data_IF_529024632082
#
_entry.id   IF_529024632082
#
_cell.length_a   1.000
_cell.length_b   1.000
_cell.length_c   1.000
_cell.angle_alpha   90.00
_cell.angle_beta   90.00
_cell.angle_gamma   90.00
#
_symmetry.space_group_name_H-M   'P 1'
#
loop_
_entity.id
_entity.type
_entity.pdbx_description
1 polymer ?
#
# COMPACT_ATOMS: atom_id res chain seq x y z
N UNK A 1 -0.59 30.17 -3.88
CA UNK A 1 0.11 31.58 -3.27
C UNK A 1 0.59 31.44 -5.05
N UNK A 2 0.99 31.10 -6.07
CA UNK A 2 1.80 31.74 -6.94
C UNK A 2 0.45 32.62 -7.42
N UNK A 3 -0.75 31.26 -7.87
CA UNK A 3 -1.94 32.21 -8.74
C UNK A 3 -2.40 33.55 -7.85
N UNK A 4 -2.40 33.66 -6.49
CA UNK A 4 -2.66 35.39 -6.36
C UNK A 4 -1.57 36.08 -6.01
N UNK A 5 -0.18 35.52 -6.53
CA UNK A 5 1.05 36.88 -6.92
C UNK A 5 0.49 37.34 -8.17
N UNK A 6 -0.12 35.98 -9.17
CA UNK A 6 -0.63 36.50 -10.55
C UNK A 6 -1.60 37.53 -10.82
N UNK A 7 -2.72 37.11 -9.59
CA UNK A 7 -3.76 38.53 -9.55
C UNK A 7 -2.88 39.79 -9.15
N UNK A 8 -2.63 39.88 -8.35
CA UNK A 8 -1.50 41.21 -7.69
C UNK A 8 -1.16 41.87 -9.16
N UNK A 9 -0.66 40.82 -10.00
CA UNK A 9 0.13 41.48 -11.02
C UNK A 9 -0.60 42.18 -12.38
N UNK A 10 -1.44 41.23 -12.10
CA UNK A 10 -2.45 41.68 -13.18
C UNK A 10 -3.82 42.95 -12.95
N UNK A 11 -3.46 43.10 -11.57
CA UNK A 11 -4.00 44.43 -10.86
C UNK A 11 -3.55 45.62 -11.31
N UNK A 12 -2.31 45.59 -10.81
CA UNK A 12 -1.11 46.74 -10.98
C UNK A 12 -0.59 47.09 -11.99
N UNK A 13 -0.92 46.12 -13.00
CA UNK A 13 -0.24 46.18 -14.56
C UNK A 13 -2.00 46.29 -15.22
N UNK A 14 -2.87 46.70 -15.19
CA UNK A 14 -4.30 46.86 -15.94
C UNK A 14 -3.94 45.76 -17.23
N UNK A 15 -3.20 44.54 -17.03
CA UNK A 15 -3.45 43.36 -17.76
C UNK A 15 -3.64 42.19 -17.17
N UNK A 16 -4.60 41.69 -17.88
CA UNK A 16 -5.53 40.29 -16.90
C UNK A 16 -4.67 39.03 -18.03
N UNK A 17 -3.69 39.31 -18.98
CA UNK A 17 -2.96 38.35 -19.30
C UNK A 17 -1.73 37.84 -18.79
N UNK A 18 -1.52 38.66 -17.51
CA UNK A 18 -0.43 38.16 -16.87
C UNK A 18 -0.86 37.31 -15.75
N UNK A 19 -2.15 37.26 -15.36
CA UNK A 19 -2.74 36.27 -14.40
C UNK A 19 -1.80 35.20 -13.81
N UNK A 20 -1.66 34.57 -15.02
CA UNK A 20 -1.21 32.86 -15.63
C UNK A 20 0.49 32.91 -15.60
N UNK A 21 1.43 34.01 -15.76
CA UNK A 21 2.23 33.89 -15.77
C UNK A 21 3.23 33.89 -15.24
N UNK A 22 2.99 33.70 -13.78
CA UNK A 22 3.55 33.26 -12.41
C UNK A 22 3.73 31.32 -12.39
N UNK A 23 1.99 31.07 -12.49
CA UNK A 23 2.10 29.99 -12.70
C UNK A 23 2.44 28.77 -13.61
N UNK A 24 2.42 29.46 -14.69
CA UNK A 24 2.66 28.64 -16.23
C UNK A 24 4.41 28.67 -15.66
N UNK A 25 5.41 29.88 -15.54
CA UNK A 25 6.42 29.44 -15.43
C UNK A 25 7.21 28.62 -14.64
N UNK A 26 6.03 28.72 -13.24
CA UNK A 26 6.19 27.72 -12.34
C UNK A 26 6.34 26.19 -12.36
N UNK A 27 5.17 26.01 -13.12
CA UNK A 27 4.61 24.31 -13.44
C UNK A 27 5.53 24.18 -14.64
N UNK A 28 6.18 25.29 -15.44
CA UNK A 28 7.02 24.33 -16.39
C UNK A 28 8.64 23.81 -15.87
N UNK A 29 8.88 24.58 -14.95
CA UNK A 29 10.43 24.81 -14.21
C UNK A 29 10.07 23.11 -13.18
N UNK A 30 8.60 23.28 -12.31
CA UNK A 30 8.21 22.13 -12.07
C UNK A 30 8.40 21.10 -13.12
N UNK A 31 7.85 20.04 -14.16
CA UNK A 31 8.13 19.42 -14.73
C UNK A 31 9.03 18.96 -15.54
N UNK A 32 10.11 20.04 -15.77
CA UNK A 32 11.66 19.77 -16.26
C UNK A 32 12.92 18.97 -14.57
N UNK A 33 11.84 19.54 -13.53
CA UNK A 33 12.53 18.83 -12.57
C UNK A 33 12.14 17.66 -11.86
N UNK A 34 11.10 17.37 -12.07
CA UNK A 34 10.36 16.09 -12.55
C UNK A 34 10.77 15.07 -13.54
N UNK A 35 10.98 15.26 -14.70
CA UNK A 35 12.11 15.02 -15.91
C UNK A 35 13.15 14.47 -15.43
N UNK A 36 14.20 15.25 -15.24
CA UNK A 36 15.17 14.80 -14.44
C UNK A 36 15.42 13.87 -13.70
N UNK A 37 14.02 14.22 -12.31
CA UNK A 37 14.41 12.95 -11.06
C UNK A 37 13.86 11.78 -12.09
N UNK A 38 13.45 11.41 -13.18
CA UNK A 38 12.27 9.80 -13.68
C UNK A 38 13.58 9.96 -14.37
N UNK A 39 14.44 10.24 -15.04
CA UNK A 39 15.96 9.92 -15.68
C UNK A 39 16.73 9.92 -14.64
N UNK A 40 16.99 10.48 -13.49
CA UNK A 40 18.36 9.85 -12.27
C UNK A 40 17.61 8.47 -12.02
N UNK A 41 16.22 8.30 -11.36
CA UNK A 41 15.49 7.08 -11.32
C UNK A 41 15.84 5.80 -11.82
N UNK A 42 15.69 6.39 -13.60
CA UNK A 42 15.70 5.49 -14.42
C UNK A 42 17.54 4.37 -13.95
N UNK A 43 18.46 6.09 -14.26
CA UNK A 43 19.98 5.42 -14.69
C UNK A 43 20.05 4.48 -12.82
N UNK A 44 19.30 4.78 -11.88
CA UNK A 44 19.48 4.08 -10.65
C UNK A 44 19.15 3.03 -10.62
N UNK A 45 18.00 2.45 -11.74
CA UNK A 45 17.12 1.16 -11.71
C UNK A 45 18.34 0.25 -12.28
N UNK A 46 19.18 0.55 -13.26
CA UNK A 46 19.83 -0.08 -14.01
C UNK A 46 21.24 0.10 -13.30
N UNK A 47 21.58 0.69 -11.78
CA UNK A 47 22.78 0.71 -11.38
C UNK A 47 23.92 1.30 -12.05
N UNK A 48 23.71 2.01 -12.97
CA UNK A 48 24.71 2.91 -13.47
C UNK A 48 24.99 4.33 -12.50
N UNK A 49 24.67 4.99 -11.48
CA UNK A 49 24.87 5.86 -10.30
C UNK A 49 25.48 5.21 -9.41
N UNK A 50 26.86 6.30 -9.51
CA UNK A 50 27.67 5.93 -7.94
C UNK A 50 26.94 5.89 -6.74
N UNK A 51 26.97 4.40 -5.93
CA UNK A 51 26.86 4.89 -4.45
C UNK A 51 26.14 6.33 -3.51
N UNK A 52 27.50 7.04 -4.12
CA UNK A 52 27.55 8.26 -3.21
C UNK A 52 26.60 8.72 -3.72
N UNK A 53 26.18 9.17 -5.30
CA UNK A 53 24.87 10.19 -5.26
C UNK A 53 23.63 9.66 -4.54
N UNK A 54 23.42 8.81 -4.02
CA UNK A 54 22.10 8.80 -3.24
C UNK A 54 22.14 9.21 -2.37
N UNK A 55 23.14 9.70 -1.41
CA UNK A 55 22.89 10.40 -0.40
C UNK A 55 22.95 11.75 -0.97
N UNK A 56 23.56 11.97 -1.73
CA UNK A 56 22.99 13.49 -2.06
C UNK A 56 21.89 13.83 -2.99
N UNK A 57 21.52 13.12 -3.95
CA UNK A 57 20.27 13.42 -4.35
C UNK A 57 19.08 13.97 -4.29
N UNK A 58 18.57 13.65 -2.72
CA UNK A 58 17.36 14.08 -2.20
C UNK A 58 17.83 15.48 -1.75
N UNK A 59 18.92 15.92 -1.47
CA UNK A 59 19.34 17.36 -1.00
C UNK A 59 19.39 17.99 -2.36
N UNK A 60 20.06 17.89 -3.05
CA UNK A 60 20.37 18.52 -4.54
C UNK A 60 18.45 18.62 -5.34
N UNK A 61 17.52 17.82 -5.25
CA UNK A 61 16.42 18.02 -5.72
C UNK A 61 15.72 18.68 -4.70
N UNK A 62 15.63 18.82 -3.84
CA UNK A 62 14.97 19.84 -2.75
C UNK A 62 15.36 21.25 -2.80
N UNK A 63 16.71 21.47 -3.09
CA UNK A 63 17.72 23.04 -3.86
C UNK A 63 17.15 23.18 -4.42
N UNK A 64 16.76 22.53 -6.03
CA UNK A 64 16.21 22.86 -7.46
C UNK A 64 14.51 23.45 -6.46
N UNK A 65 14.04 22.12 -6.07
CA UNK A 65 12.35 23.11 -6.53
C UNK A 65 12.43 24.03 -5.20
N UNK A 66 13.14 24.27 -4.31
CA UNK A 66 13.37 25.72 -3.37
C UNK A 66 13.81 27.11 -3.77
N UNK A 67 14.77 26.60 -4.98
CA UNK A 67 15.30 27.38 -5.89
C UNK A 67 14.35 28.10 -6.89
N UNK A 68 13.69 27.15 -7.48
CA UNK A 68 12.88 27.74 -8.93
C UNK A 68 12.01 28.52 -8.17
N UNK A 69 10.95 28.26 -7.11
CA UNK A 69 10.24 28.98 -6.21
C UNK A 69 10.23 30.33 -6.04
N UNK A 70 11.84 30.43 -5.18
CA UNK A 70 12.39 31.79 -4.95
C UNK A 70 12.75 32.37 -5.95
N UNK A 71 13.40 32.06 -7.17
CA UNK A 71 13.68 32.40 -8.20
C UNK A 71 12.49 33.37 -8.41
N UNK A 72 11.26 32.65 -8.70
CA UNK A 72 9.76 33.60 -9.56
C UNK A 72 9.59 34.12 -8.64
N UNK A 73 9.86 33.95 -7.46
CA UNK A 73 9.00 34.83 -6.24
C UNK A 73 9.93 36.33 -6.05
N UNK A 74 11.52 36.00 -6.19
CA UNK A 74 12.48 37.29 -6.61
C UNK A 74 12.70 37.98 -7.90
N UNK A 75 12.21 37.22 -8.97
CA UNK A 75 11.67 38.43 -10.15
C UNK A 75 10.48 38.95 -10.29
N UNK A 76 9.52 38.49 -9.62
CA UNK A 76 7.85 39.18 -8.99
C UNK A 76 8.10 40.23 -8.34
N UNK A 77 9.23 40.14 -7.57
CA UNK A 77 8.95 41.04 -6.19
C UNK A 77 9.83 42.03 -6.97
N UNK A 78 10.94 42.25 -7.75
CA UNK A 78 11.73 42.97 -8.09
C UNK A 78 10.40 43.92 -9.05
N UNK A 79 9.51 43.41 -9.80
CA UNK A 79 8.78 43.95 -10.77
C UNK A 79 7.72 44.79 -9.91
N UNK A 80 7.07 44.49 -8.86
CA UNK A 80 6.46 44.82 -8.22
C UNK A 80 6.48 45.88 -7.30
N UNK A 81 7.90 46.48 -7.34
CA UNK A 81 8.33 47.24 -6.42
C UNK A 81 7.58 46.99 -4.68
N UNK A 82 7.56 45.85 -4.44
CA UNK A 82 7.31 45.22 -3.36
C UNK A 82 8.18 46.23 -1.84
N UNK A 83 7.86 46.60 -0.78
CA UNK A 83 8.56 47.15 0.30
C UNK A 83 9.62 45.65 0.78
N UNK A 84 10.55 45.74 1.10
CA UNK A 84 11.79 45.02 1.68
C UNK A 84 10.94 44.07 2.58
N UNK A 85 10.38 44.43 3.52
CA UNK A 85 9.83 43.48 4.57
C UNK A 85 8.79 42.48 4.61
N UNK A 86 7.75 42.64 3.31
CA UNK A 86 6.89 42.13 2.66
C UNK A 86 7.60 41.60 1.68
N UNK A 87 8.60 41.50 0.98
CA UNK A 87 9.64 40.35 0.97
C UNK A 87 9.82 39.13 1.56
N UNK A 88 11.04 39.36 2.74
CA UNK A 88 11.01 38.44 3.39
C UNK A 88 9.55 38.43 4.08
N UNK A 89 8.89 38.16 4.46
CA UNK A 89 7.50 37.58 4.92
C UNK A 89 6.92 37.14 3.99
N UNK A 90 6.83 37.16 2.72
CA UNK A 90 6.23 36.22 1.32
C UNK A 90 7.86 35.09 1.27
N UNK A 91 8.39 35.00 1.39
CA UNK A 91 9.39 34.12 1.19
C UNK A 91 9.52 33.37 2.15
N UNK A 92 9.76 33.78 3.71
CA UNK A 92 9.69 32.66 4.49
C UNK A 92 8.44 32.26 4.88
N UNK A 93 7.21 32.16 4.45
CA UNK A 93 5.65 31.98 4.77
C UNK A 93 5.94 31.13 3.50
N UNK A 94 6.26 31.24 1.84
CA UNK A 94 6.92 29.79 1.17
C UNK A 94 7.59 29.32 1.37
N UNK A 95 8.87 29.55 2.03
CA UNK A 95 9.79 28.16 2.46
C UNK A 95 9.20 27.50 3.47
N UNK A 96 8.46 28.05 4.79
CA UNK A 96 7.74 27.11 5.60
C UNK A 96 6.48 26.16 5.15
N UNK A 97 5.73 26.23 4.09
CA UNK A 97 4.45 26.04 3.62
C UNK A 97 5.14 25.25 2.58
N UNK A 98 5.91 25.16 2.01
CA UNK A 98 6.82 24.19 1.04
C UNK A 98 7.38 23.31 1.90
N UNK A 99 7.95 23.33 2.85
CA UNK A 99 8.97 22.39 3.96
C UNK A 99 7.70 21.51 4.67
N UNK A 100 6.62 22.30 4.83
CA UNK A 100 5.70 21.47 5.40
C UNK A 100 5.22 20.61 4.24
N UNK A 101 4.20 21.36 3.26
CA UNK A 101 3.75 19.99 2.39
C UNK A 101 5.14 19.39 1.66
N UNK A 102 6.38 19.20 1.89
CA UNK A 102 7.30 18.13 1.28
C UNK A 102 7.39 17.25 2.72
N UNK A 103 7.47 17.69 3.92
CA UNK A 103 7.37 16.42 5.03
C UNK A 103 5.89 15.65 5.10
N UNK A 104 4.84 16.64 4.60
CA UNK A 104 3.66 15.83 4.07
C UNK A 104 3.61 14.25 3.10
N UNK A 105 4.18 15.37 1.93
CA UNK A 105 4.45 14.41 1.03
C UNK A 105 5.58 13.01 1.04
N UNK A 106 6.52 13.44 1.28
CA UNK A 106 7.78 12.18 2.24
C UNK A 106 7.00 10.97 2.98
N UNK A 107 5.94 11.67 3.90
CA UNK A 107 5.49 10.20 4.51
C UNK A 107 4.38 9.86 3.54
N UNK A 108 3.91 9.52 1.98
CA UNK A 108 3.22 9.28 1.33
C UNK A 108 3.96 7.98 1.31
N UNK A 109 3.05 6.79 1.07
CA UNK A 109 3.74 5.33 1.16
C UNK A 109 4.36 5.27 -0.22
N UNK A 110 3.83 6.39 -1.05
CA UNK A 110 4.74 6.20 -2.28
C UNK A 110 6.23 6.64 -2.74
N UNK A 111 7.25 7.04 -1.38
CA UNK A 111 8.31 7.55 -1.65
C UNK A 111 9.21 6.52 -0.60
N UNK A 112 8.51 5.37 0.02
CA UNK A 112 9.49 5.02 1.55
C UNK A 112 9.79 3.05 0.57
N UNK A 113 10.88 3.69 -0.20
CA UNK A 113 11.43 1.83 -0.88
C UNK A 113 12.37 1.50 0.11
N UNK A 114 12.26 1.64 1.22
CA UNK A 114 13.03 0.50 2.01
C UNK A 114 11.87 -0.33 3.18
N UNK A 115 11.63 -1.81 1.83
CA UNK A 115 10.61 -2.48 2.61
C UNK A 115 12.32 -3.02 4.63
N UNK A 116 11.32 -2.30 5.23
CA UNK A 116 11.58 -2.87 6.54
C UNK A 116 11.11 -4.24 6.78
N UNK A 117 11.45 -5.26 6.63
CA UNK A 117 11.36 -6.90 6.99
C UNK A 117 10.58 -6.62 8.24
N UNK A 118 9.43 -6.94 8.31
CA UNK A 118 8.74 -6.83 9.40
C UNK A 118 8.93 -8.35 10.41
N UNK A 119 9.59 -8.20 11.19
CA UNK A 119 9.93 -9.12 11.58
C UNK A 119 8.74 -9.13 13.04
N UNK A 120 8.37 -10.77 13.20
CA UNK A 120 7.31 -10.97 14.40
C UNK A 120 7.97 -11.14 15.32
N UNK A 121 7.80 -10.30 16.37
CA UNK A 121 7.81 -10.27 17.69
C UNK A 121 7.68 -11.50 18.43
N UNK A 122 8.31 -12.05 19.44
CA UNK A 122 8.10 -13.60 20.39
C UNK A 122 6.78 -13.56 20.93
N UNK A 123 6.46 -12.13 21.47
CA UNK A 123 4.94 -12.80 21.80
C UNK A 123 4.25 -12.84 21.41
N UNK A 124 3.51 -12.25 20.33
CA UNK A 124 3.00 -12.46 18.81
C UNK A 124 3.15 -13.48 18.24
N UNK A 125 4.45 -14.38 18.30
CA UNK A 125 4.78 -15.72 17.73
C UNK A 125 3.81 -16.71 18.84
N UNK A 126 4.03 -17.01 19.93
CA UNK A 126 3.44 -17.30 21.23
C UNK A 126 1.56 -17.54 21.34
N UNK A 127 1.25 -16.21 20.64
CA UNK A 127 -0.15 -16.33 20.63
C UNK A 127 -0.69 -16.76 19.38
N UNK A 128 -0.05 -16.72 18.36
CA UNK A 128 -0.66 -17.29 17.47
C UNK A 128 -1.73 -18.95 17.23
N UNK A 129 -0.89 -19.97 18.12
CA UNK A 129 -1.67 -21.35 17.81
C UNK A 129 -3.15 -21.06 19.06
N UNK A 130 -2.71 -19.83 19.87
CA UNK A 130 -4.13 -19.51 20.57
C UNK A 130 -5.40 -18.85 19.56
N UNK A 131 -4.88 -17.87 19.09
CA UNK A 131 -5.82 -16.73 17.96
C UNK A 131 -6.64 -17.70 16.87
N UNK A 132 -5.29 -18.66 16.11
CA UNK A 132 -5.82 -19.79 15.08
C UNK A 132 -7.13 -20.74 15.87
N UNK A 133 -6.78 -21.07 17.44
CA UNK A 133 -8.12 -22.45 17.36
C UNK A 133 -8.74 -21.59 17.74
N UNK A 134 -8.75 -19.99 18.28
CA UNK A 134 -10.28 -19.09 18.53
C UNK A 134 -10.69 -18.98 17.25
N UNK A 135 -10.19 -18.67 16.12
CA UNK A 135 -10.58 -18.22 15.01
C UNK A 135 -11.41 -19.57 14.19
N UNK A 136 -10.83 -20.91 14.68
CA UNK A 136 -11.54 -22.30 13.96
C UNK A 136 -12.75 -21.82 14.74
N UNK A 137 -12.71 -21.80 15.95
CA UNK A 137 -13.65 -22.36 17.06
C UNK A 137 -14.82 -21.11 16.53
N UNK A 138 -14.75 -20.34 16.24
CA UNK A 138 -15.63 -19.33 16.12
C UNK A 138 -16.71 -19.42 14.52
N UNK A 139 -16.30 -20.84 13.75
CA UNK A 139 -16.88 -20.91 12.95
C UNK A 139 -17.86 -22.29 12.85
N UNK A 140 -19.10 -21.58 12.69
CA UNK A 140 -20.59 -22.29 12.74
C UNK A 140 -21.10 -22.96 11.84
N UNK A 141 -21.62 -24.25 12.69
CA UNK A 141 -21.78 -25.10 11.54
C UNK A 141 -23.33 -24.96 10.60
N UNK A 142 -23.43 -25.76 9.41
CA UNK A 142 -24.20 -25.44 8.00
C UNK A 142 -25.72 -25.43 8.73
N UNK A 143 -26.88 -24.74 8.42
CA UNK A 143 -28.25 -24.94 8.75
C UNK A 143 -29.24 -26.04 8.00
N UNK A 144 -29.23 -27.02 8.38
CA UNK A 144 -29.73 -27.76 6.96
C UNK A 144 -31.23 -27.19 6.62
N UNK A 145 -31.46 -27.43 5.20
CA UNK A 145 -32.33 -26.58 4.41
C UNK A 145 -32.23 -25.47 3.90
N UNK A 146 -31.38 -24.72 4.63
CA UNK A 146 -30.80 -23.29 4.24
C UNK A 146 -29.08 -23.16 3.68
N UNK A 147 -29.18 -22.13 2.73
CA UNK A 147 -27.81 -22.36 1.78
C UNK A 147 -27.72 -21.09 2.62
N UNK A 148 -26.25 -21.45 3.64
CA UNK A 148 -25.19 -20.49 4.36
C UNK A 148 -24.18 -20.12 3.21
N UNK A 149 -23.37 -19.17 3.42
CA UNK A 149 -22.38 -18.57 2.73
C UNK A 149 -20.95 -18.81 4.13
N UNK A 150 -19.86 -19.21 4.01
CA UNK A 150 -18.92 -19.50 4.15
C UNK A 150 -17.82 -18.52 3.40
N UNK A 151 -17.14 -17.39 4.31
CA UNK A 151 -16.22 -16.33 3.75
C UNK A 151 -14.90 -16.95 4.51
N UNK A 152 -13.83 -16.69 3.74
CA UNK A 152 -12.78 -16.91 4.10
C UNK A 152 -11.88 -16.26 3.76
N UNK A 153 -11.11 -15.05 4.09
CA UNK A 153 -10.19 -13.74 3.62
C UNK A 153 -8.64 -14.33 3.85
N UNK A 154 -7.97 -14.04 2.73
CA UNK A 154 -6.51 -14.42 3.17
C UNK A 154 -5.49 -13.17 2.91
N UNK A 155 -5.12 -12.16 3.73
CA UNK A 155 -3.79 -11.02 3.58
C UNK A 155 -2.63 -11.99 3.34
N UNK A 156 -1.76 -12.12 2.39
CA UNK A 156 -0.81 -12.61 2.58
C UNK A 156 0.73 -12.06 2.76
N UNK A 157 0.15 -10.84 2.22
CA UNK A 157 1.49 -9.56 2.51
C UNK A 157 1.38 -8.67 3.59
N UNK A 158 2.48 -8.82 4.22
CA UNK A 158 3.02 -7.44 5.55
C UNK A 158 2.80 -6.72 5.78
N UNK A 159 3.87 -5.72 4.38
CA UNK A 159 4.47 -4.76 4.09
C UNK A 159 3.24 -3.11 4.12
N UNK A 160 2.23 -3.96 3.82
CA UNK A 160 1.24 -2.61 3.79
C UNK A 160 -0.11 -3.33 4.27
N UNK A 161 -1.08 -2.10 4.94
CA UNK A 161 -1.93 -2.36 5.68
C UNK A 161 -2.96 -1.97 4.42
N UNK A 162 -3.19 -2.13 3.23
CA UNK A 162 -4.06 -2.04 2.04
C UNK A 162 -4.42 -3.47 1.98
N UNK A 163 -3.53 -4.55 2.35
CA UNK A 163 -4.30 -5.83 2.23
C UNK A 163 -5.23 -6.59 3.56
N UNK A 164 -5.00 -5.84 4.70
CA UNK A 164 -6.01 -6.00 5.53
C UNK A 164 -6.81 -5.50 5.76
N UNK A 165 -6.81 -4.23 4.95
CA UNK A 165 -8.17 -3.22 4.70
C UNK A 165 -8.71 -3.77 3.75
N UNK A 166 -8.43 -4.19 2.72
CA UNK A 166 -9.28 -5.16 1.86
C UNK A 166 -9.90 -6.42 2.51
N UNK A 167 -9.12 -7.19 2.81
CA UNK A 167 -9.67 -8.47 3.34
C UNK A 167 -11.07 -8.27 4.72
N UNK A 168 -10.59 -7.04 5.34
CA UNK A 168 -11.49 -6.20 6.34
C UNK A 168 -13.02 -5.97 6.01
N UNK A 169 -12.79 -5.20 4.66
CA UNK A 169 -13.82 -4.63 4.00
C UNK A 169 -14.58 -6.27 3.20
N UNK A 170 -14.25 -6.96 2.67
CA UNK A 170 -14.54 -7.63 1.55
C UNK A 170 -15.28 -8.76 3.17
N UNK A 171 -15.01 -9.10 4.17
CA UNK A 171 -15.51 -9.39 5.04
C UNK A 171 -16.61 -8.76 6.08
N UNK A 172 -16.85 -7.80 6.24
CA UNK A 172 -17.88 -6.48 6.73
C UNK A 172 -18.86 -6.82 5.41
N UNK A 173 -18.73 -6.46 4.76
CA UNK A 173 -19.60 -6.44 3.43
C UNK A 173 -20.42 -8.18 3.29
N UNK A 174 -19.39 -9.24 3.28
CA UNK A 174 -20.14 -10.59 3.56
C UNK A 174 -20.88 -11.01 4.58
N UNK A 175 -20.67 -10.27 6.12
CA UNK A 175 -21.30 -10.65 6.91
C UNK A 175 -22.52 -10.37 6.79
N UNK A 176 -23.14 -8.83 6.29
CA UNK A 176 -23.60 -8.05 6.20
C UNK A 176 -25.08 -8.34 5.40
N UNK A 177 -24.34 -8.50 4.18
CA UNK A 177 -25.37 -8.99 2.85
C UNK A 177 -25.62 -10.47 2.68
N UNK A 178 -25.03 -11.53 2.74
CA UNK A 178 -24.80 -12.85 3.17
C UNK A 178 -25.27 -13.56 4.02
N UNK A 179 -24.87 -12.69 5.11
CA UNK A 179 -24.77 -13.35 6.63
C UNK A 179 -24.21 -14.27 7.44
N UNK A 180 -22.96 -14.63 6.68
CA UNK A 180 -21.62 -15.01 6.62
C UNK A 180 -20.75 -14.65 8.20
N UNK A 181 -21.93 -13.78 9.15
CA UNK A 181 -21.63 -13.64 10.58
C UNK A 181 -21.56 -15.07 11.59
N UNK A 182 -20.43 -15.51 11.54
CA UNK A 182 -20.56 -17.19 12.34
C UNK A 182 -19.86 -18.09 11.43
N UNK A 183 -20.00 -17.45 10.18
CA UNK A 183 -19.30 -18.42 8.95
C UNK A 183 -18.03 -17.69 8.41
N UNK A 184 -17.30 -16.58 8.78
CA UNK A 184 -16.07 -16.16 8.15
C UNK A 184 -14.96 -16.27 8.84
N UNK A 185 -13.98 -16.35 8.28
CA UNK A 185 -12.43 -16.72 8.58
C UNK A 185 -11.54 -15.75 8.22
N UNK A 186 -11.00 -15.16 8.40
CA UNK A 186 -9.53 -14.21 8.25
C UNK A 186 -8.33 -14.41 9.13
N UNK A 187 -7.15 -14.44 8.05
CA UNK A 187 -5.96 -15.05 8.08
C UNK A 187 -5.33 -13.58 7.55
N UNK A 188 -4.45 -12.85 8.59
CA UNK A 188 -3.84 -11.64 8.23
C UNK A 188 -2.54 -11.52 7.99
N UNK A 189 -1.78 -11.42 7.75
CA UNK A 189 -0.36 -10.87 7.41
C UNK A 189 -0.33 -9.68 8.28
N UNK A 190 0.31 -8.61 9.10
CA UNK A 190 0.15 -7.31 9.18
C UNK A 190 0.55 -7.13 10.95
N UNK A 191 1.85 -6.04 10.78
CA UNK A 191 2.82 -5.99 12.20
C UNK A 191 1.80 -5.37 13.21
N UNK A 192 0.68 -4.59 12.81
CA UNK A 192 -0.35 -3.68 13.96
C UNK A 192 -1.40 -4.77 14.42
N UNK A 193 -1.63 -6.43 13.66
CA UNK A 193 -2.32 -7.13 13.85
C UNK A 193 -2.07 -8.41 14.49
N UNK A 194 -0.86 -8.94 14.39
CA UNK A 194 -0.48 -10.06 14.98
C UNK A 194 -0.87 -10.19 16.89
N UNK A 195 -1.21 -9.56 17.49
CA UNK A 195 -1.59 -10.22 18.67
C UNK A 195 -3.14 -10.16 18.59
N UNK A 196 -4.12 -9.88 17.80
CA UNK A 196 -4.97 -9.65 17.52
C UNK A 196 -5.85 -11.01 16.68
N UNK A 197 -5.29 -10.96 15.43
CA UNK A 197 -5.54 -11.72 14.41
C UNK A 197 -4.52 -12.68 13.86
N UNK A 198 -5.13 -13.79 13.66
CA UNK A 198 -4.24 -15.25 13.38
C UNK A 198 -3.35 -14.77 11.67
N UNK A 199 -2.27 -15.27 11.83
CA UNK A 199 -1.38 -14.78 10.77
C UNK A 199 -1.82 -15.60 9.38
N UNK A 200 -1.59 -15.45 8.41
CA UNK A 200 -1.70 -15.80 7.23
C UNK A 200 -0.41 -17.28 6.96
N UNK A 201 -0.39 -18.27 7.29
CA UNK A 201 0.58 -19.33 6.78
C UNK A 201 0.01 -20.31 6.03
N UNK A 202 0.59 -21.39 5.16
CA UNK A 202 0.40 -22.29 4.83
C UNK A 202 -0.41 -23.12 5.69
N UNK A 203 -0.15 -23.71 7.08
CA UNK A 203 -0.94 -24.03 8.15
C UNK A 203 -1.70 -23.75 8.43
N UNK A 204 -2.31 -22.24 8.64
CA UNK A 204 -3.72 -21.59 8.93
C UNK A 204 -4.79 -21.30 7.84
N UNK A 205 -4.02 -21.69 6.57
CA UNK A 205 -4.59 -21.83 5.57
C UNK A 205 -5.60 -22.79 5.08
N UNK A 206 -4.82 -23.86 5.42
CA UNK A 206 -4.78 -25.97 5.06
C UNK A 206 -6.08 -25.99 6.47
N UNK A 207 -5.37 -25.08 7.59
CA UNK A 207 -6.76 -25.28 8.80
C UNK A 207 -8.13 -24.81 9.00
N UNK A 208 -8.27 -23.68 8.30
CA UNK A 208 -9.01 -22.84 7.86
C UNK A 208 -9.61 -23.27 6.67
N UNK A 209 -9.21 -23.91 5.51
CA UNK A 209 -10.23 -24.17 4.81
C UNK A 209 -10.73 -25.69 5.29
N UNK A 210 -10.04 -27.03 6.34
CA UNK A 210 -10.51 -28.09 6.30
C UNK A 210 -11.50 -28.08 7.39
N UNK A 211 -11.36 -26.29 8.25
CA UNK A 211 -12.36 -26.26 9.16
C UNK A 211 -13.84 -26.12 8.58
N UNK A 212 -13.58 -24.99 7.88
CA UNK A 212 -14.80 -24.85 6.97
C UNK A 212 -15.59 -26.33 6.39
N UNK A 213 -14.83 -26.74 5.57
CA UNK A 213 -15.25 -27.93 4.57
C UNK A 213 -16.01 -28.85 5.97
N UNK A 214 -15.36 -29.01 7.26
CA UNK A 214 -16.09 -29.98 8.05
C UNK A 214 -17.80 -29.56 8.50
N UNK A 215 -17.69 -28.07 8.80
CA UNK A 215 -19.13 -27.27 9.07
C UNK A 215 -19.74 -27.09 7.96
N UNK A 216 -19.42 -27.19 6.82
CA UNK A 216 -20.64 -26.71 5.47
C UNK A 216 -20.85 -27.80 4.68
N UNK A 217 -22.36 -27.39 4.38
CA UNK A 217 -22.80 -28.93 3.69
C UNK A 217 -22.53 -28.61 2.27
N UNK A 218 -21.46 -29.24 1.95
CA UNK A 218 -20.93 -29.30 0.34
C UNK A 218 -22.22 -29.08 -1.30
N UNK A 219 -23.17 -29.89 -0.52
CA UNK A 219 -24.34 -29.77 -1.71
C UNK A 219 -25.53 -28.62 -1.57
N UNK A 220 -25.32 -28.08 -0.72
CA UNK A 220 -26.14 -26.25 -0.22
C UNK A 220 -25.67 -25.20 -0.28
N UNK A 221 -24.34 -24.80 0.44
CA UNK A 221 -23.32 -24.11 1.00
C UNK A 221 -22.53 -23.73 0.03
N UNK A 222 -21.93 -22.59 0.05
CA UNK A 222 -20.91 -22.07 -1.00
C UNK A 222 -19.90 -21.15 -0.15
N UNK A 223 -18.61 -21.96 -0.13
CA UNK A 223 -17.52 -20.65 0.20
C UNK A 223 -17.16 -19.76 -0.83
N UNK A 224 -17.19 -18.91 -0.05
CA UNK A 224 -16.40 -17.41 -1.24
C UNK A 224 -14.45 -17.39 -0.44
N UNK A 225 -13.99 -17.89 -1.06
CA UNK A 225 -12.49 -17.24 -0.79
C UNK A 225 -11.57 -15.87 -1.60
N UNK A 226 -11.55 -14.81 -0.59
CA UNK A 226 -10.85 -14.22 -1.13
C UNK A 226 -9.01 -13.92 -0.49
N UNK A 227 -8.41 -13.99 -1.62
CA UNK A 227 -6.76 -13.75 -1.38
C UNK A 227 -6.02 -12.27 -2.02
N UNK A 228 -5.81 -11.65 -0.79
CA UNK A 228 -5.34 -10.43 -1.47
C UNK A 228 -3.25 -10.24 -1.06
N UNK A 229 -2.39 -10.12 -1.85
CA UNK A 229 -1.33 -10.01 -1.52
C UNK A 229 -0.60 -9.23 -3.09
N UNK A 230 0.51 -9.41 -3.11
CA UNK A 230 1.77 -9.55 -3.89
C UNK A 230 1.32 -9.96 -5.36
N UNK A 231 1.09 -10.11 -6.55
CA UNK A 231 1.27 -10.90 -7.55
C UNK A 231 2.70 -11.11 -8.01
N UNK A 232 3.13 -11.88 -8.45
CA UNK A 232 4.34 -12.01 -9.08
C UNK A 232 4.07 -12.04 -10.78
N UNK A 233 4.95 -11.69 -11.37
CA UNK A 233 5.07 -11.41 -13.07
C UNK A 233 5.78 -12.90 -13.13
N UNK A 234 5.37 -13.37 -13.79
CA UNK A 234 5.78 -15.04 -13.72
C UNK A 234 5.02 -15.55 -14.68
N UNK A 235 5.10 -17.32 -15.51
CA UNK A 235 4.34 -17.59 -16.39
C UNK A 235 2.85 -18.51 -15.93
N UNK A 236 3.01 -18.28 -13.82
CA UNK A 236 1.76 -19.18 -14.05
C UNK A 236 1.57 -18.06 -12.67
N UNK A 237 0.39 -17.23 -12.42
CA UNK A 237 -0.08 -16.64 -11.59
C UNK A 237 -0.15 -17.54 -10.00
N UNK A 238 0.76 -16.96 -9.34
CA UNK A 238 1.38 -17.02 -7.91
C UNK A 238 0.98 -16.12 -7.00
N UNK A 239 0.21 -16.18 -5.79
CA UNK A 239 -0.04 -15.79 -4.51
C UNK A 239 1.26 -15.89 -3.74
N UNK A 240 1.75 -14.63 -3.39
CA UNK A 240 2.83 -14.74 -2.33
C UNK A 240 2.18 -14.55 -0.84
N UNK A 241 3.51 -15.14 -0.11
CA UNK A 241 2.64 -15.12 1.43
C UNK A 241 4.51 -14.81 2.20
N UNK A 242 4.32 -13.79 2.56
CA UNK A 242 5.44 -14.10 3.62
C UNK A 242 5.22 -13.98 5.09
N UNK A 243 6.38 -15.32 5.30
CA UNK A 243 6.42 -15.18 6.76
C UNK A 243 6.96 -14.70 7.45
N UNK A 244 6.67 -14.20 8.31
CA UNK A 244 7.68 -12.99 9.05
C UNK A 244 8.89 -13.60 10.01
N UNK A 245 8.92 -15.22 9.59
CA UNK A 245 10.29 -15.44 10.55
C UNK A 245 11.07 -16.38 9.51
N UNK A 246 10.72 -15.81 8.36
CA UNK A 246 11.74 -16.54 6.67
C UNK A 246 12.18 -15.45 6.27
N UNK A 247 13.42 -14.79 6.60
CA UNK A 247 14.04 -13.71 5.58
C UNK A 247 13.84 -13.63 4.18
N UNK A 248 13.50 -12.38 4.10
CA UNK A 248 12.59 -12.36 2.68
C UNK A 248 11.94 -13.73 2.18
N UNK A 249 12.22 -14.80 2.31
CA UNK A 249 11.69 -15.71 1.45
C UNK A 249 9.88 -15.98 1.07
N UNK A 250 9.72 -15.48 -0.28
CA UNK A 250 8.62 -15.81 -0.82
C UNK A 250 8.27 -17.03 -1.25
N UNK A 251 7.29 -18.04 -0.17
CA UNK A 251 7.03 -18.95 -0.24
C UNK A 251 5.16 -19.31 -0.76
N UNK A 252 5.39 -19.77 -2.35
CA UNK A 252 4.16 -19.74 -3.41
C UNK A 252 3.15 -20.87 -2.55
N UNK A 253 2.09 -20.12 -2.86
CA UNK A 253 1.20 -21.51 -2.69
C UNK A 253 0.35 -21.41 -4.11
N UNK A 254 0.26 -22.57 -4.57
CA UNK A 254 -0.64 -22.60 -5.56
C UNK A 254 -1.75 -23.39 -5.16
N UNK A 255 -2.92 -23.02 -5.15
CA UNK A 255 -4.65 -23.46 -4.54
C UNK A 255 -5.10 -24.13 -6.29
N UNK A 256 -5.44 -25.43 -5.75
CA UNK A 256 -6.12 -26.36 -7.28
C UNK A 256 -7.55 -26.49 -6.25
N UNK A 257 -8.27 -25.99 -6.92
CA UNK A 257 -9.79 -26.32 -6.22
C UNK A 257 -10.28 -27.33 -7.27
N UNK A 258 -10.24 -28.71 -6.40
CA UNK A 258 -10.98 -29.98 -7.93
C UNK A 258 -12.50 -30.03 -7.03
N UNK A 259 -12.97 -30.46 -8.69
CA UNK A 259 -14.43 -30.99 -8.69
C UNK A 259 -14.27 -32.07 -7.69
N UNK A 260 -15.60 -32.53 -7.12
CA UNK A 260 -15.71 -33.62 -6.18
C UNK A 260 -15.70 -34.89 -7.12
N UNK A 261 -14.54 -35.87 -6.54
CA UNK A 261 -14.25 -37.04 -6.48
C UNK A 261 -14.71 -37.76 -5.51
N UNK A 262 -15.32 -38.94 -5.19
CA UNK A 262 -15.88 -39.44 -3.63
C UNK A 262 -14.76 -39.75 -2.57
N UNK A 263 -13.48 -39.71 -3.31
CA UNK A 263 -12.26 -40.51 -3.01
C UNK A 263 -11.20 -39.78 -2.55
N UNK A 264 -10.97 -38.07 -3.11
CA UNK A 264 -9.86 -37.40 -3.02
C UNK A 264 -10.43 -36.12 -2.00
N UNK A 265 -9.59 -35.15 -1.22
CA UNK A 265 -9.87 -34.11 -0.63
C UNK A 265 -10.22 -33.44 -1.53
N UNK A 266 -11.48 -32.44 -1.50
CA UNK A 266 -11.56 -31.52 -2.25
C UNK A 266 -11.30 -30.58 -2.41
N UNK A 267 -9.74 -30.15 -1.81
CA UNK A 267 -8.96 -29.39 -2.48
C UNK A 267 -7.22 -29.88 -1.73
N UNK A 268 -6.42 -29.30 -2.69
CA UNK A 268 -5.41 -29.67 -2.47
C UNK A 268 -4.25 -28.88 -2.73
N UNK A 269 -3.26 -28.64 -1.37
CA UNK A 269 -2.26 -27.13 -1.69
C UNK A 269 -0.79 -27.77 -1.71
N UNK A 270 -0.32 -27.70 -2.77
CA UNK A 270 0.69 -28.24 -3.68
C UNK A 270 2.48 -27.26 -3.14
N UNK A 271 3.13 -27.85 -3.20
CA UNK A 271 4.37 -27.43 -2.93
C UNK A 271 4.90 -27.21 -4.04
N UNK A 272 5.44 -26.30 -4.88
CA UNK A 272 5.97 -25.48 -6.18
C UNK A 272 6.96 -25.00 -5.42
N UNK A 273 8.86 -25.56 -5.44
CA UNK A 273 10.18 -25.35 -4.98
C UNK A 273 10.35 -24.05 -6.07
N UNK A 274 10.88 -23.22 -6.07
CA UNK A 274 11.36 -22.05 -7.14
C UNK A 274 12.01 -22.82 -7.75
N UNK A 275 12.15 -22.40 -9.15
CA UNK A 275 13.06 -22.39 -10.03
C UNK A 275 14.30 -21.74 -9.22
N UNK A 276 15.29 -22.21 -9.43
CA UNK A 276 16.59 -21.79 -8.68
C UNK A 276 17.48 -20.05 -10.32
#
# INVERSE_FOLDING_TARGET
IILLGGIILARRASNQALVFVPVVLWLVADTLSALLQSLVQFFGSYGWLPNWSYSFLPVLFLVLFLWQTLALLWIFSRRLRIPWWERIIVLVGAVALLTIWQRNVADQPIFKQIPVEPVLEEAALYQQPRLLQQALDSIDPSIAGKTDWYFMGVAGFSDQNVFRSEINKVRELFDVRFGTSGHSLSLINNTYSWLDEPIATKTSILRGLKKIGQQMNADEDVLFLTLSSHGMVGRSAGFLITIPSEAGTCSFITIRVNRKRPDTPWMRVLKTRSPG
#
